data_IF_813276529972
#
_entry.id   IF_813276529972
#
_cell.length_a   1.000
_cell.length_b   1.000
_cell.length_c   1.000
_cell.angle_alpha   90.00
_cell.angle_beta   90.00
_cell.angle_gamma   90.00
#
_symmetry.space_group_name_H-M   'P 1'
#
loop_
_entity.id
_entity.type
_entity.pdbx_description
1 polymer ?
#
# COMPACT_ATOMS: atom_id res chain seq x y z
N UNK A 1 0.36 -18.67 8.36
CA UNK A 1 0.08 -17.06 7.99
C UNK A 1 -0.95 -16.54 8.41
N UNK A 2 -0.93 -15.77 9.00
CA UNK A 2 -2.70 -14.84 8.72
C UNK A 2 -2.32 -13.50 8.29
N UNK A 3 -3.65 -13.25 7.33
CA UNK A 3 -4.15 -11.99 6.88
C UNK A 3 -3.67 -12.30 4.92
N UNK A 4 -5.01 -12.08 4.19
CA UNK A 4 -4.55 -12.72 2.64
C UNK A 4 -4.21 -11.37 2.01
N UNK A 5 -4.29 -10.23 2.88
CA UNK A 5 -3.95 -8.74 2.33
C UNK A 5 -2.20 -9.04 1.10
N UNK A 6 -2.24 -7.52 0.91
CA UNK A 6 -0.76 -7.56 -0.43
C UNK A 6 0.22 -8.72 0.02
N UNK A 7 0.42 -7.37 1.75
CA UNK A 7 1.72 -8.74 2.14
C UNK A 7 1.78 -10.01 2.67
N UNK A 8 0.64 -10.27 2.81
CA UNK A 8 0.23 -12.01 3.15
C UNK A 8 0.22 -12.71 1.60
N UNK A 9 -0.24 -12.27 0.83
CA UNK A 9 -0.39 -13.18 -0.77
C UNK A 9 1.20 -12.72 -1.37
N UNK A 10 1.86 -11.97 -1.00
CA UNK A 10 3.16 -12.04 -1.17
C UNK A 10 4.21 -12.89 -0.60
N UNK A 11 3.96 -12.69 0.63
CA UNK A 11 4.57 -13.83 1.93
C UNK A 11 4.31 -15.39 1.45
N UNK A 12 2.88 -15.89 1.65
CA UNK A 12 2.13 -16.77 1.05
C UNK A 12 2.91 -17.72 -0.32
N UNK A 13 2.77 -16.31 -1.21
CA UNK A 13 4.00 -16.46 -2.31
C UNK A 13 5.15 -17.34 -2.37
N UNK A 14 5.95 -16.06 -1.61
CA UNK A 14 7.70 -16.46 -1.60
C UNK A 14 8.13 -17.94 -0.73
N UNK A 15 6.89 -18.01 0.15
CA UNK A 15 7.11 -19.76 0.89
C UNK A 15 7.31 -20.13 0.15
N UNK A 16 5.76 -20.91 -0.56
CA UNK A 16 5.68 -22.08 -1.77
C UNK A 16 6.61 -21.81 -2.46
N UNK A 17 7.03 -21.29 -2.96
CA UNK A 17 7.99 -21.07 -4.64
C UNK A 17 9.45 -21.89 -3.77
N UNK A 18 9.44 -21.92 -2.55
CA UNK A 18 10.51 -22.39 -1.89
C UNK A 18 10.42 -24.07 -1.10
N UNK A 19 9.12 -24.70 -2.23
CA UNK A 19 9.17 -25.80 -1.38
C UNK A 19 8.14 -26.01 0.16
N UNK A 20 8.06 -24.61 0.65
CA UNK A 20 7.04 -24.82 2.03
C UNK A 20 5.93 -24.71 1.62
N UNK A 21 5.27 -25.90 2.44
CA UNK A 21 3.59 -25.85 2.43
C UNK A 21 2.62 -24.71 3.33
N UNK A 22 1.75 -23.75 3.13
CA UNK A 22 1.64 -22.43 3.60
C UNK A 22 -0.14 -22.48 4.17
N UNK A 23 -0.67 -22.47 5.62
CA UNK A 23 -1.44 -22.55 5.72
C UNK A 23 -1.88 -20.66 5.84
N UNK A 24 -2.63 -20.35 4.66
CA UNK A 24 -3.02 -19.14 4.58
C UNK A 24 -4.40 -18.47 5.18
N UNK A 25 -4.64 -18.11 6.60
CA UNK A 25 -5.85 -18.21 7.23
C UNK A 25 -5.87 -16.24 6.50
N UNK A 26 -7.86 -16.21 6.59
CA UNK A 26 -8.33 -15.12 5.75
C UNK A 26 -9.37 -14.74 6.14
N UNK A 27 -9.44 -13.97 7.55
CA UNK A 27 -11.18 -13.61 8.26
C UNK A 27 -12.28 -13.68 7.20
N UNK A 28 -12.26 -13.13 5.96
CA UNK A 28 -13.42 -13.01 5.07
C UNK A 28 -13.78 -13.99 4.49
N UNK A 29 -15.32 -14.71 3.85
CA UNK A 29 -16.14 -13.60 5.06
C UNK A 29 -16.76 -13.92 6.02
N UNK A 30 -16.20 -14.96 6.93
CA UNK A 30 -16.53 -15.45 8.00
C UNK A 30 -16.83 -13.67 8.99
N UNK A 31 -15.68 -13.22 8.86
CA UNK A 31 -15.44 -11.70 9.63
C UNK A 31 -14.94 -10.77 8.56
N UNK A 32 -15.91 -9.51 8.18
CA UNK A 32 -15.68 -8.22 7.81
C UNK A 32 -15.60 -7.32 8.14
N UNK A 33 -14.85 -6.42 7.55
CA UNK A 33 -14.60 -5.31 7.54
C UNK A 33 -15.30 -3.67 7.07
N UNK A 34 -15.14 -2.71 7.51
CA UNK A 34 -15.78 -1.69 6.85
C UNK A 34 -15.66 -1.10 5.63
N UNK A 35 -13.91 -1.58 5.41
CA UNK A 35 -13.15 -0.99 4.36
C UNK A 35 -13.45 -2.14 3.07
N UNK A 36 -13.61 -3.77 3.32
CA UNK A 36 -13.43 -4.90 2.10
C UNK A 36 -14.98 -4.79 1.56
N UNK A 37 -15.24 -5.30 0.39
CA UNK A 37 -16.42 -5.48 0.01
C UNK A 37 -16.61 -6.81 -0.30
N UNK A 38 -14.79 -7.57 -0.67
CA UNK A 38 -15.06 -9.22 -1.35
C UNK A 38 -14.79 -9.91 -0.46
N UNK A 39 -14.12 -11.27 -0.72
CA UNK A 39 -13.92 -12.41 -0.46
C UNK A 39 -12.62 -12.53 -0.59
N UNK A 40 -12.30 -11.81 -2.15
CA UNK A 40 -10.82 -12.16 -2.56
C UNK A 40 -9.51 -11.90 -1.72
N UNK A 41 -8.95 -12.87 -1.90
CA UNK A 41 -6.67 -12.33 -1.34
C UNK A 41 -7.17 -10.85 -1.93
N UNK A 42 -5.78 -9.81 -1.27
CA UNK A 42 -5.26 -8.82 -1.74
C UNK A 42 -6.59 -7.73 -2.59
N UNK A 43 -7.93 -8.16 -1.65
CA UNK A 43 -8.42 -6.33 -2.23
C UNK A 43 -7.86 -5.05 -1.65
N UNK A 44 -7.89 -4.25 -2.80
CA UNK A 44 -7.50 -2.66 -2.73
C UNK A 44 -8.52 -1.98 -1.84
N UNK A 45 -8.01 -1.75 -0.59
CA UNK A 45 -9.44 -0.83 -0.19
C UNK A 45 -9.50 0.58 0.14
N UNK A 46 -8.70 1.12 -0.16
CA UNK A 46 -8.36 2.38 -0.54
C UNK A 46 -8.49 2.95 -2.10
N UNK A 47 -7.48 3.26 -2.83
CA UNK A 47 -7.32 3.12 -3.91
C UNK A 47 -7.21 2.39 -4.93
N UNK A 48 -6.92 2.59 -6.47
CA UNK A 48 -6.61 1.37 -7.47
C UNK A 48 -5.29 1.74 -8.23
N UNK A 49 -4.54 2.28 -7.01
CA UNK A 49 -2.80 3.20 -8.11
C UNK A 49 -2.09 2.57 -6.96
N UNK A 50 -1.13 2.09 -7.34
CA UNK A 50 0.39 1.52 -6.93
C UNK A 50 1.65 2.62 -7.49
N UNK A 51 1.19 3.89 -7.72
CA UNK A 51 1.94 5.12 -7.91
C UNK A 51 2.85 5.09 -8.39
N UNK A 52 3.14 5.90 -8.90
CA UNK A 52 4.59 5.75 -10.56
C UNK A 52 5.32 4.50 -10.91
N UNK A 53 5.47 4.13 -11.87
CA UNK A 53 6.26 2.68 -12.68
C UNK A 53 7.10 3.14 -12.94
N UNK A 54 7.57 5.01 -13.05
CA UNK A 54 9.10 5.09 -13.49
C UNK A 54 9.91 5.34 -12.57
N UNK A 55 11.30 4.58 -12.73
CA UNK A 55 12.55 3.73 -11.73
C UNK A 55 12.71 5.30 -10.68
N UNK A 56 13.16 6.53 -11.78
CA UNK A 56 13.59 7.93 -10.86
C UNK A 56 12.39 8.48 -10.06
N UNK A 57 11.36 7.82 -9.42
CA UNK A 57 10.30 7.94 -8.80
C UNK A 57 10.52 6.62 -7.29
N UNK A 58 10.73 6.97 -6.47
CA UNK A 58 10.85 6.47 -5.45
C UNK A 58 10.05 4.71 -5.48
N UNK A 59 9.04 5.03 -6.02
CA UNK A 59 7.72 3.78 -5.90
C UNK A 59 7.91 3.40 -7.11
N UNK A 60 8.40 3.89 -8.02
CA UNK A 60 9.17 3.07 -9.59
C UNK A 60 10.11 2.16 -9.33
N UNK A 61 11.26 2.94 -8.18
CA UNK A 61 12.21 1.80 -8.09
C UNK A 61 11.82 0.93 -7.35
N UNK A 62 11.23 0.51 -5.85
CA UNK A 62 10.48 0.02 -5.27
C UNK A 62 9.67 -1.53 -5.96
N UNK A 63 9.34 -0.98 -7.29
CA UNK A 63 8.06 -1.49 -7.79
C UNK A 63 9.65 -2.88 -8.76
N UNK A 64 10.55 -1.71 -9.38
CA UNK A 64 12.03 -2.56 -10.04
C UNK A 64 12.74 -3.83 -9.28
N UNK A 65 12.64 -3.34 -7.74
CA UNK A 65 13.31 -4.11 -6.69
C UNK A 65 12.69 -5.39 -6.75
N UNK A 66 11.12 -5.03 -6.04
CA UNK A 66 10.16 -6.43 -5.85
C UNK A 66 10.17 -7.38 -7.21
N UNK A 67 10.03 -6.92 -8.36
CA UNK A 67 10.04 -7.51 -9.94
C UNK A 67 11.01 -8.34 -9.99
N UNK A 68 12.65 -8.03 -9.60
CA UNK A 68 13.71 -8.85 -9.13
C UNK A 68 13.56 -9.73 -8.22
N UNK A 69 12.63 -9.96 -7.03
CA UNK A 69 12.19 -10.91 -5.96
C UNK A 69 11.30 -11.81 -6.51
N UNK A 70 10.46 -11.49 -7.57
CA UNK A 70 9.09 -12.46 -7.74
C UNK A 70 8.04 -12.32 -7.79
N UNK A 71 7.72 -10.48 -7.45
CA UNK A 71 6.54 -10.42 -7.14
C UNK A 71 5.23 -11.02 -7.87
N UNK A 72 4.27 -11.36 -6.81
CA UNK A 72 2.96 -11.97 -7.79
C UNK A 72 1.93 -10.97 -7.54
N UNK A 73 1.86 -10.33 -6.32
CA UNK A 73 1.12 -8.65 -6.23
C UNK A 73 1.23 -7.89 -7.65
N UNK A 74 2.82 -7.84 -8.00
CA UNK A 74 2.98 -6.54 -9.50
C UNK A 74 3.04 -7.22 -10.22
N UNK A 75 2.62 -8.98 -10.59
CA UNK A 75 2.64 -9.40 -12.14
C UNK A 75 0.99 -9.44 -12.32
N UNK A 76 0.54 -9.60 -11.36
CA UNK A 76 -1.48 -9.33 -10.98
C UNK A 76 -1.81 -7.92 -11.52
N UNK A 77 -0.79 -6.79 -10.89
CA UNK A 77 -1.08 -5.46 -11.27
C UNK A 77 -0.96 -5.10 -12.95
N UNK A 78 0.22 -5.67 -13.37
CA UNK A 78 0.46 -5.45 -14.60
C UNK A 78 -0.61 -6.21 -15.45
N UNK A 79 -1.21 -7.80 -15.33
CA UNK A 79 -2.08 -7.87 -15.99
C UNK A 79 -3.93 -7.34 -15.80
N UNK A 80 -3.82 -6.48 -14.53
CA UNK A 80 -4.83 -5.93 -14.50
C UNK A 80 -5.22 -4.26 -14.86
N UNK A 81 -3.84 -3.88 -15.43
CA UNK A 81 -3.81 -2.38 -15.91
C UNK A 81 -4.91 -1.82 -16.50
N UNK A 82 -4.98 -0.21 -16.20
CA UNK A 82 -5.92 0.43 -16.38
C UNK A 82 -5.55 1.80 -16.99
N UNK A 83 -5.74 2.39 -17.70
CA UNK A 83 -4.86 4.14 -17.80
C UNK A 83 -4.96 4.39 -16.58
N UNK A 84 -3.68 5.40 -16.43
CA UNK A 84 -2.94 5.77 -15.30
C UNK A 84 -1.92 7.11 -15.16
N UNK A 85 -1.86 7.03 -16.64
CA UNK A 85 -0.40 8.05 -16.89
C UNK A 85 0.85 7.59 -16.03
N UNK A 86 1.62 8.44 -15.31
CA UNK A 86 2.58 7.40 -14.99
C UNK A 86 2.96 6.25 -13.73
N UNK A 87 0.82 6.44 -13.54
CA UNK A 87 1.15 4.94 -12.38
C UNK A 87 0.64 4.25 -12.47
N UNK A 88 0.71 2.90 -12.15
CA UNK A 88 0.35 1.47 -12.27
C UNK A 88 -0.89 1.17 -11.35
N UNK A 89 -2.18 1.88 -12.29
CA UNK A 89 -3.42 1.88 -12.10
C UNK A 89 -4.17 0.52 -12.21
N UNK A 90 -4.73 0.19 -11.93
CA UNK A 90 -5.27 -1.15 -11.70
C UNK A 90 -6.92 -1.93 -11.99
N UNK A 91 -7.39 -2.34 -12.35
CA UNK A 91 -9.11 -2.67 -12.45
C UNK A 91 -8.89 -3.48 -11.04
N UNK A 92 -9.65 -2.96 -9.85
CA UNK A 92 -9.66 -3.69 -8.54
C UNK A 92 -9.79 -5.01 -8.60
N UNK A 93 -11.32 -5.16 -9.20
CA UNK A 93 -11.66 -6.76 -9.90
C UNK A 93 -10.84 -7.49 -10.35
N UNK A 94 -10.00 -7.30 -11.57
CA UNK A 94 -9.62 -8.36 -12.16
C UNK A 94 -8.26 -8.50 -10.93
N UNK A 95 -7.86 -7.39 -10.87
CA UNK A 95 -6.82 -7.46 -9.99
C UNK A 95 -6.40 -8.62 -8.82
N UNK A 96 -7.49 -8.43 -8.01
CA UNK A 96 -7.62 -8.97 -6.87
C UNK A 96 -8.15 -10.68 -7.06
N UNK A 97 -9.08 -10.83 -8.45
CA UNK A 97 -8.96 -12.27 -8.85
C UNK A 97 -7.65 -12.93 -9.77
N UNK A 98 -6.85 -12.12 -10.03
CA UNK A 98 -5.49 -12.31 -10.24
C UNK A 98 -4.51 -13.17 -9.63
N UNK A 99 -4.62 -12.17 -8.31
CA UNK A 99 -4.08 -12.58 -7.10
C UNK A 99 -4.53 -14.26 -6.62
N UNK A 100 -5.96 -14.00 -6.24
CA UNK A 100 -6.75 -15.01 -5.53
C UNK A 100 -6.35 -16.02 -6.33
N UNK A 101 -6.92 -16.40 -7.93
CA UNK A 101 -6.76 -17.28 -8.44
C UNK A 101 -5.17 -17.90 -8.83
N UNK A 102 -4.25 -16.66 -8.57
CA UNK A 102 -2.87 -17.60 -8.55
C UNK A 102 -2.65 -17.76 -6.77
N UNK A 103 -3.00 -18.06 -6.00
CA UNK A 103 -2.22 -18.64 -4.66
C UNK A 103 -3.56 -19.80 -4.33
N UNK A 104 -4.69 -19.74 -4.89
CA UNK A 104 -5.42 -20.88 -4.87
C UNK A 104 -4.90 -22.14 -5.85
N UNK A 105 -4.60 -21.84 -7.00
CA UNK A 105 -3.91 -22.95 -7.81
C UNK A 105 -2.89 -23.09 -7.27
N UNK A 106 -2.09 -23.00 -6.32
CA UNK A 106 -1.04 -23.00 -6.21
C UNK A 106 -0.68 -24.02 -5.11
N UNK A 107 -0.15 -25.65 -5.93
CA UNK A 107 -0.85 -26.71 -4.72
C UNK A 107 0.14 -26.82 -3.16
N UNK A 108 1.49 -25.98 -3.22
CA UNK A 108 1.63 -25.53 -1.92
C UNK A 108 0.67 -24.41 -0.79
N UNK A 109 -0.05 -23.73 -0.85
CA UNK A 109 -1.03 -22.82 -0.26
C UNK A 109 -2.40 -23.50 -0.44
N UNK A 110 -2.43 -23.61 0.68
CA UNK A 110 -4.06 -23.87 1.53
C UNK A 110 -4.86 -22.77 1.89
N UNK A 111 -5.72 -22.07 1.95
CA UNK A 111 -6.52 -20.63 1.99
C UNK A 111 -7.37 -21.46 3.03
N UNK A 112 -7.61 -20.64 4.51
CA UNK A 112 -8.19 -21.49 5.96
C UNK A 112 -9.19 -20.12 5.99
N UNK A 113 -10.54 -20.27 5.36
CA UNK A 113 -11.36 -18.81 5.86
C UNK A 113 -11.92 -19.04 7.86
N UNK A 114 -11.63 -17.70 7.95
CA UNK A 114 -12.14 -17.69 9.80
C UNK A 114 -10.88 -16.71 10.28
N UNK A 115 -11.60 -15.93 11.37
CA UNK A 115 -10.76 -15.81 12.48
C UNK A 115 -9.33 -15.71 13.32
N UNK A 116 -8.76 -15.52 13.07
CA UNK A 116 -7.47 -16.09 13.73
C UNK A 116 -7.16 -14.69 15.27
N UNK A 117 -7.21 -15.46 16.24
CA UNK A 117 -7.28 -14.61 17.54
C UNK A 117 -5.79 -14.96 18.42
N UNK A 118 -5.13 -15.89 17.88
CA UNK A 118 -3.72 -16.24 18.92
C UNK A 118 -2.64 -16.37 17.63
N UNK A 119 -1.43 -15.96 18.32
CA UNK A 119 -0.08 -15.79 17.14
C UNK A 119 0.21 -17.24 17.17
N UNK A 120 0.64 -17.77 16.47
CA UNK A 120 1.35 -19.25 16.19
C UNK A 120 2.76 -19.23 15.36
N UNK A 121 3.69 -20.05 16.38
CA UNK A 121 5.01 -19.75 15.44
C UNK A 121 5.60 -20.74 15.10
N UNK A 122 5.91 -21.43 13.91
CA UNK A 122 6.74 -20.30 12.96
C UNK A 122 5.55 -19.74 12.42
N UNK A 123 5.53 -18.54 11.77
CA UNK A 123 4.13 -17.69 11.27
C UNK A 123 5.18 -16.38 11.27
N UNK A 124 3.74 -16.19 9.60
CA UNK A 124 4.27 -14.80 9.63
C UNK A 124 2.36 -13.89 9.67
N UNK A 125 2.63 -12.20 10.42
CA UNK A 125 1.14 -12.11 11.02
C UNK A 125 1.43 -10.47 9.68
N UNK A 126 0.74 -10.94 8.50
CA UNK A 126 0.81 -9.92 7.80
C UNK A 126 -1.10 -8.90 7.22
N UNK A 127 -2.03 -9.14 8.71
CA UNK A 127 -3.02 -8.71 8.72
C UNK A 127 -3.54 -6.88 8.18
N UNK A 128 -2.46 -6.25 8.03
CA UNK A 128 -2.65 -5.19 7.78
C UNK A 128 -2.84 -4.07 8.41
N UNK A 129 -3.57 -2.68 8.41
CA UNK A 129 -3.81 -1.98 9.58
C UNK A 129 -5.72 -1.69 10.08
N UNK A 130 -6.42 -3.01 9.33
CA UNK A 130 -7.87 -3.10 9.81
C UNK A 130 -7.38 -4.62 10.43
N UNK A 131 -6.69 -5.14 11.41
CA UNK A 131 -5.98 -6.21 12.23
C UNK A 131 -7.06 -6.55 13.11
N UNK A 132 -8.33 -7.76 13.51
CA UNK A 132 -9.17 -7.86 14.27
C UNK A 132 -9.35 -6.98 15.35
N UNK A 133 -10.09 -6.73 16.47
CA UNK A 133 -9.58 -6.58 17.73
C UNK A 133 -9.20 -7.53 18.43
N UNK A 134 -9.36 -8.59 18.39
CA UNK A 134 -9.09 -9.93 19.44
C UNK A 134 -7.73 -10.25 18.79
N UNK A 135 -7.24 -10.24 17.41
CA UNK A 135 -5.61 -10.45 16.93
C UNK A 135 -4.91 -9.10 17.49
N UNK A 136 -5.63 -7.71 17.43
CA UNK A 136 -4.64 -6.92 17.60
C UNK A 136 -4.60 -7.20 18.84
N UNK A 137 -5.32 -7.55 19.95
CA UNK A 137 -4.49 -7.57 21.30
C UNK A 137 -4.01 -8.61 22.23
N UNK A 138 -3.98 -10.01 21.09
CA UNK A 138 -3.22 -10.90 21.27
C UNK A 138 -1.41 -10.42 20.81
N UNK A 139 -1.57 -9.29 19.35
CA UNK A 139 -0.02 -9.27 19.20
C UNK A 139 -0.05 -7.99 20.03
N UNK A 140 -0.04 -7.44 20.59
CA UNK A 140 0.14 -6.45 21.86
C UNK A 140 0.37 -6.86 22.79
N UNK A 141 0.17 -8.28 23.47
CA UNK A 141 0.18 -8.78 24.45
C UNK A 141 1.83 -9.84 24.44
N UNK A 142 1.99 -10.13 22.88
CA UNK A 142 3.20 -10.85 22.82
C UNK A 142 3.93 -9.54 22.47
N UNK A 143 4.28 -8.84 22.10
CA UNK A 143 5.36 -7.53 21.90
C UNK A 143 5.35 -6.66 22.62
N UNK A 144 4.72 -6.70 24.00
CA UNK A 144 4.52 -5.96 25.69
C UNK A 144 4.54 -4.71 24.67
N UNK A 145 3.37 -4.49 23.36
CA UNK A 145 3.57 -3.09 22.91
C UNK A 145 2.34 -2.62 22.95
N UNK A 146 1.92 -1.18 23.08
CA UNK A 146 0.70 -0.32 22.82
C UNK A 146 0.68 -0.05 21.37
N UNK A 147 -0.08 -0.41 20.53
CA UNK A 147 -0.72 -0.47 19.24
C UNK A 147 -0.93 1.06 18.95
N UNK A 148 -0.06 1.90 17.97
CA UNK A 148 -0.17 3.22 17.37
C UNK A 148 -0.67 2.95 16.57
N UNK A 149 -1.78 4.06 16.40
CA UNK A 149 -2.76 4.41 15.38
C UNK A 149 -2.24 5.29 14.65
N UNK A 150 -2.93 5.60 13.32
CA UNK A 150 -3.63 6.61 12.72
C UNK A 150 -4.81 6.81 11.52
N UNK A 151 -4.73 7.72 11.07
CA UNK A 151 -6.42 7.88 10.49
C UNK A 151 -6.34 8.11 8.89
N UNK A 152 -6.52 7.25 8.11
CA UNK A 152 -6.76 7.36 6.68
C UNK A 152 -7.92 7.25 5.99
N UNK A 153 -7.71 7.96 4.97
CA UNK A 153 -9.11 8.36 4.06
C UNK A 153 -9.11 8.02 2.67
N UNK A 154 -10.33 7.70 2.08
CA UNK A 154 -11.00 7.22 1.16
C UNK A 154 -11.41 8.10 0.27
N UNK A 155 -11.18 8.60 -0.82
CA UNK A 155 -11.72 9.31 -2.01
C UNK A 155 -12.71 8.11 -2.69
N UNK A 156 -14.18 9.64 -3.00
CA UNK A 156 -15.12 8.97 -3.67
C UNK A 156 -14.90 8.15 -4.80
N UNK A 157 -15.96 7.44 -5.20
CA UNK A 157 -16.04 6.60 -6.75
C UNK A 157 -17.69 7.30 -7.61
N UNK A 158 -17.36 8.07 -8.75
CA UNK A 158 -18.18 8.12 -9.47
C UNK A 158 -18.57 7.61 -10.58
N UNK A 159 -19.99 7.38 -11.28
CA UNK A 159 -20.17 6.85 -12.35
C UNK A 159 -20.27 7.55 -13.60
N UNK A 160 -19.41 6.82 -14.92
CA UNK A 160 -18.91 7.81 -15.84
C UNK A 160 -19.94 8.47 -16.55
N UNK A 161 -21.54 7.65 -16.30
CA UNK A 161 -22.60 7.64 -16.87
C UNK A 161 -23.12 8.92 -16.61
N UNK A 162 -22.80 9.51 -15.83
CA UNK A 162 -23.19 10.98 -14.47
C UNK A 162 -22.48 12.01 -14.79
N UNK A 163 -21.46 11.81 -15.85
CA UNK A 163 -20.74 12.84 -15.77
C UNK A 163 -20.84 13.74 -16.67
N UNK A 164 -20.70 15.21 -16.53
CA UNK A 164 -20.66 15.90 -18.34
C UNK A 164 -19.86 16.18 -19.04
N UNK A 165 -18.98 15.31 -19.82
CA UNK A 165 -18.32 15.19 -20.32
C UNK A 165 -17.90 16.60 -21.33
N UNK A 166 -18.67 17.04 -21.88
CA UNK A 166 -18.49 18.60 -22.48
C UNK A 166 -17.95 19.49 -21.82
N UNK A 167 -18.15 19.62 -20.25
CA UNK A 167 -17.18 20.68 -19.13
C UNK A 167 -16.30 20.15 -18.80
N UNK A 168 -15.60 18.95 -19.42
CA UNK A 168 -14.06 18.11 -18.87
C UNK A 168 -13.45 18.05 -19.64
N UNK A 169 -12.07 17.99 -19.58
CA UNK A 169 -11.25 17.58 -20.97
C UNK A 169 -10.30 16.40 -20.44
N UNK A 170 -9.57 15.66 -21.50
CA UNK A 170 -9.14 14.61 -21.54
C UNK A 170 -7.57 14.97 -21.49
N UNK A 171 -6.55 14.47 -20.67
CA UNK A 171 -4.88 14.77 -20.42
C UNK A 171 -4.75 13.75 -19.25
N UNK A 172 -3.41 13.84 -19.56
CA UNK A 172 -2.62 13.50 -18.65
C UNK A 172 -1.41 14.47 -18.14
N UNK A 173 -0.90 14.80 -16.61
CA UNK A 173 0.30 15.64 -16.60
C UNK A 173 1.23 15.28 -17.54
N UNK A 174 2.02 16.34 -18.13
CA UNK A 174 3.22 16.22 -18.91
C UNK A 174 3.46 15.32 -20.09
N UNK A 175 2.02 14.66 -20.56
CA UNK A 175 1.59 14.19 -21.31
C UNK A 175 2.06 12.06 -21.18
N UNK A 176 2.20 12.04 -20.08
CA UNK A 176 2.33 10.67 -19.41
C UNK A 176 1.37 9.49 -19.63
N UNK A 177 1.74 8.54 -20.23
CA UNK A 177 0.70 7.57 -20.71
C UNK A 177 0.57 7.47 -21.45
N UNK A 178 -1.14 7.14 -21.91
CA UNK A 178 -1.28 7.88 -23.41
C UNK A 178 -1.05 9.23 -23.89
N UNK A 179 -1.07 10.07 -22.59
CA UNK A 179 -1.33 11.30 -22.71
C UNK A 179 -3.25 12.33 -22.30
N UNK A 180 -4.04 10.96 -22.30
CA UNK A 180 -5.02 11.83 -22.07
C UNK A 180 -5.75 10.31 -21.24
N UNK A 181 -5.25 9.91 -20.29
CA UNK A 181 -5.68 8.62 -19.46
C UNK A 181 -6.35 9.42 -18.30
N UNK A 182 -6.89 10.53 -17.75
CA UNK A 182 -7.73 11.74 -16.85
C UNK A 182 -8.72 12.30 -17.69
N UNK A 183 -9.78 12.13 -17.15
CA UNK A 183 -11.11 13.36 -16.91
C UNK A 183 -10.23 14.40 -16.54
N UNK A 184 -10.66 15.64 -16.47
CA UNK A 184 -9.78 16.79 -15.59
C UNK A 184 -11.20 17.93 -15.86
N UNK A 185 -11.29 18.19 -14.59
CA UNK A 185 -13.04 19.45 -14.49
C UNK A 185 -11.46 20.71 -14.41
N UNK A 186 -12.07 21.46 -14.85
CA UNK A 186 -11.33 22.60 -14.84
C UNK A 186 -11.96 23.89 -14.12
N UNK A 187 -11.51 24.42 -13.06
CA UNK A 187 -12.33 25.23 -12.03
C UNK A 187 -11.43 27.11 -12.56
N UNK A 188 -12.55 27.77 -12.22
CA UNK A 188 -12.38 28.95 -12.31
C UNK A 188 -11.99 29.44 -10.34
N UNK A 189 -11.33 30.87 -10.93
CA UNK A 189 -10.99 31.26 -9.05
C UNK A 189 -12.49 30.96 -8.36
N UNK A 190 -13.02 31.89 -8.74
CA UNK A 190 -14.58 32.13 -7.92
C UNK A 190 -14.96 30.29 -7.59
N UNK A 191 -14.89 29.14 -8.78
CA UNK A 191 -15.88 28.07 -7.87
C UNK A 191 -14.85 27.77 -7.53
N UNK A 192 -13.44 27.81 -7.53
CA UNK A 192 -11.95 26.90 -6.52
C UNK A 192 -12.59 27.77 -5.00
N UNK A 193 -12.62 29.16 -4.79
CA UNK A 193 -13.00 29.51 -3.86
C UNK A 193 -14.08 29.09 -2.57
N UNK A 194 -15.23 28.80 -3.85
CA UNK A 194 -16.87 28.45 -3.24
C UNK A 194 -16.26 26.75 -2.79
N UNK A 195 -15.81 26.37 -3.58
CA UNK A 195 -15.41 24.66 -3.46
C UNK A 195 -14.50 24.51 -2.16
N UNK A 196 -13.57 25.20 -1.89
CA UNK A 196 -12.63 25.51 -0.91
C UNK A 196 -13.58 26.20 0.40
N UNK A 197 -14.34 26.69 0.77
CA UNK A 197 -15.26 27.28 1.47
C UNK A 197 -15.99 25.96 1.98
N UNK A 198 -16.84 25.45 0.84
CA UNK A 198 -17.75 24.17 1.09
C UNK A 198 -17.08 23.61 1.63
N UNK A 199 -15.73 22.97 1.76
CA UNK A 199 -14.86 21.98 2.14
C UNK A 199 -14.52 22.32 3.51
N UNK A 200 -14.31 23.35 3.65
CA UNK A 200 -13.76 23.62 5.01
C UNK A 200 -14.92 23.89 5.68
N UNK A 201 -16.35 24.31 5.69
CA UNK A 201 -17.88 24.35 6.24
C UNK A 201 -19.25 23.18 6.11
N UNK A 202 -18.30 21.99 5.53
CA UNK A 202 -19.02 21.06 5.20
C UNK A 202 -19.03 19.88 6.66
N UNK A 203 -20.03 19.37 6.95
CA UNK A 203 -20.61 18.67 8.28
C UNK A 203 -19.23 17.34 7.81
N UNK A 204 -18.77 17.19 9.01
CA UNK A 204 -17.95 16.00 8.54
C UNK A 204 -18.06 15.07 9.73
N UNK A 205 -17.16 13.75 9.70
CA UNK A 205 -17.67 12.62 10.87
C UNK A 205 -16.55 13.25 12.01
N UNK A 206 -17.32 13.39 13.22
CA UNK A 206 -15.96 13.39 14.55
C UNK A 206 -15.65 12.17 14.96
N UNK A 207 -14.60 11.74 15.10
CA UNK A 207 -14.21 10.89 16.04
C UNK A 207 -14.69 10.66 17.44
N UNK A 208 -15.29 9.44 17.53
CA UNK A 208 -16.29 9.69 18.64
C UNK A 208 -15.65 8.85 20.38
N UNK A 209 -13.58 9.17 20.30
CA UNK A 209 -13.59 8.63 21.84
C UNK A 209 -12.20 9.62 21.88
N UNK A 210 -11.65 9.79 22.85
CA UNK A 210 -10.12 10.57 23.61
C UNK A 210 -9.03 9.79 23.07
N UNK A 211 -9.31 9.17 22.46
CA UNK A 211 -7.92 8.91 21.23
C UNK A 211 -8.21 9.79 19.76
N UNK A 212 -8.63 10.31 20.16
CA UNK A 212 -8.95 11.37 18.47
C UNK A 212 -7.66 12.28 18.37
N UNK A 213 -6.58 12.66 19.35
CA UNK A 213 -5.56 13.37 18.74
C UNK A 213 -4.58 12.49 17.75
N UNK A 214 -4.71 11.25 17.20
CA UNK A 214 -4.31 10.53 16.33
C UNK A 214 -3.59 11.18 15.19
N UNK A 215 -2.64 11.51 14.42
CA UNK A 215 -2.35 12.41 13.55
C UNK A 215 -2.75 11.61 12.35
N UNK A 216 -3.29 12.20 11.31
CA UNK A 216 -3.77 11.49 10.02
C UNK A 216 -2.25 11.46 9.54
N UNK A 217 -1.94 10.75 8.64
CA UNK A 217 -0.83 10.29 7.67
C UNK A 217 -1.19 11.04 6.42
N UNK A 218 0.01 12.03 6.44
CA UNK A 218 0.40 13.35 5.17
C UNK A 218 -0.08 12.52 4.08
N UNK A 219 0.33 11.59 3.60
CA UNK A 219 -0.19 11.18 2.34
C UNK A 219 -1.40 10.79 1.95
N UNK A 220 -2.44 10.55 3.02
CA UNK A 220 -3.61 10.35 2.84
C UNK A 220 -4.38 11.15 3.65
N UNK A 221 -3.91 12.48 4.20
CA UNK A 221 -4.54 13.41 4.52
C UNK A 221 -5.52 13.65 4.01
N UNK A 222 -6.93 14.18 4.78
CA UNK A 222 -8.79 14.55 3.96
C UNK A 222 -8.40 15.87 3.45
N UNK A 223 -9.40 15.91 2.02
CA UNK A 223 -9.06 17.27 1.76
C UNK A 223 -9.95 18.57 1.87
N UNK A 224 -10.65 18.22 3.16
CA UNK A 224 -10.76 19.67 3.70
C UNK A 224 -9.78 19.83 4.79
N UNK A 225 -9.17 18.90 5.33
CA UNK A 225 -7.28 19.45 6.45
C UNK A 225 -6.99 19.87 5.31
N UNK A 226 -6.75 19.40 4.26
CA UNK A 226 -6.10 20.35 3.41
C UNK A 226 -6.20 21.85 3.21
N UNK A 227 -7.95 21.73 2.89
CA UNK A 227 -8.14 22.98 2.39
C UNK A 227 -8.21 24.53 3.91
N UNK A 228 -8.15 23.37 5.28
CA UNK A 228 -7.89 23.84 6.45
C UNK A 228 -6.45 24.74 6.54
N UNK A 229 -5.58 23.93 6.25
CA UNK A 229 -3.97 24.59 6.00
C UNK A 229 -3.78 25.73 5.32
N UNK A 230 -4.86 26.32 4.31
CA UNK A 230 -4.77 27.39 3.62
C UNK A 230 -4.82 27.16 2.36
N UNK A 231 -5.91 28.91 1.62
CA UNK A 231 -6.36 28.79 0.73
C UNK A 231 -5.54 27.89 -1.02
N UNK A 232 -4.18 28.56 -0.74
CA UNK A 232 -3.67 27.96 -2.11
C UNK A 232 -3.53 26.31 -1.83
N UNK A 233 -3.18 25.79 -0.58
CA UNK A 233 -2.76 24.25 -0.47
C UNK A 233 -3.37 23.04 -1.46
N UNK A 234 -4.88 23.48 -1.70
CA UNK A 234 -5.35 22.33 -2.88
C UNK A 234 -4.77 22.53 -4.33
N UNK A 235 -4.66 24.16 -4.45
CA UNK A 235 -3.93 24.47 -5.84
C UNK A 235 -2.62 23.92 -6.50
N UNK A 236 -1.88 24.18 -4.82
CA UNK A 236 -0.01 23.04 -5.04
C UNK A 236 -0.21 21.59 -4.87
N UNK A 237 -1.16 21.53 -4.05
CA UNK A 237 -1.52 19.97 -4.21
C UNK A 237 -2.18 19.29 -4.81
N UNK A 238 -3.59 18.38 -4.58
CA UNK A 238 -4.46 17.21 -5.75
C UNK A 238 -5.07 18.65 -7.23
N UNK A 239 -5.03 20.07 -6.71
CA UNK A 239 -5.83 20.68 -7.93
C UNK A 239 -4.95 21.30 -8.75
N UNK A 240 -3.99 21.23 -8.66
CA UNK A 240 -2.72 21.84 -9.44
C UNK A 240 -3.14 21.66 -10.74
N UNK A 241 -3.04 22.52 -11.52
CA UNK A 241 -2.84 22.83 -12.87
C UNK A 241 -2.24 22.40 -13.63
N UNK A 242 -1.14 22.78 -13.54
CA UNK A 242 0.39 22.93 -13.98
C UNK A 242 0.58 21.44 -14.61
N UNK A 243 0.92 21.06 -16.12
CA UNK A 243 1.55 20.18 -16.86
C UNK A 243 0.48 19.42 -17.65
N UNK A 244 -1.29 20.19 -17.91
CA UNK A 244 -2.12 19.41 -18.56
C UNK A 244 -2.55 20.40 -19.41
N UNK A 245 -2.01 21.37 -19.54
CA UNK A 245 -2.00 22.13 -21.21
C UNK A 245 -3.28 23.21 -20.97
N UNK A 246 -3.67 23.50 -19.80
CA UNK A 246 -4.84 24.94 -19.42
C UNK A 246 -4.45 25.76 -18.33
N UNK A 247 -5.32 27.30 -18.87
CA UNK A 247 -5.06 28.31 -18.31
C UNK A 247 -6.20 28.56 -17.04
N UNK A 248 -6.59 27.07 -16.84
CA UNK A 248 -7.72 26.66 -15.11
C UNK A 248 -7.16 27.40 -14.32
N UNK A 249 -7.92 27.94 -13.56
CA UNK A 249 -7.02 28.35 -12.17
C UNK A 249 -6.77 27.03 -11.40
N UNK A 250 -7.85 25.81 -11.29
CA UNK A 250 -7.40 24.99 -10.64
C UNK A 250 -8.13 23.57 -11.38
N UNK A 251 -7.40 22.33 -11.11
CA UNK A 251 -8.62 21.03 -11.90
C UNK A 251 -8.64 19.98 -11.01
N UNK A 252 -9.52 19.33 -10.97
CA UNK A 252 -9.96 18.30 -10.13
C UNK A 252 -9.79 17.11 -11.25
N UNK A 253 -8.82 16.13 -11.00
CA UNK A 253 -8.69 14.81 -12.08
C UNK A 253 -9.40 13.80 -11.65
N UNK A 254 -10.02 13.07 -12.19
CA UNK A 254 -10.84 11.99 -12.38
C UNK A 254 -9.82 10.99 -12.89
N UNK A 255 -9.74 9.47 -11.42
CA UNK A 255 -9.03 8.57 -12.36
C UNK A 255 -9.98 7.15 -12.71
N UNK A 256 -9.54 6.30 -13.79
CA UNK A 256 -10.42 5.33 -14.11
C UNK A 256 -10.01 4.61 -13.04
N UNK A 257 -11.36 3.68 -13.05
CA UNK A 257 -10.80 2.65 -11.91
C UNK A 257 -11.36 1.07 -12.41
N UNK A 258 -11.86 1.06 -13.59
CA UNK A 258 -12.14 0.10 -14.24
C UNK A 258 -11.73 -0.50 -15.67
N UNK A 259 -11.55 -1.40 -16.22
CA UNK A 259 -11.33 -1.62 -17.67
C UNK A 259 -12.05 -1.25 -18.61
N UNK A 260 -13.62 -1.33 -18.11
CA UNK A 260 -14.91 -0.53 -18.91
C UNK A 260 -14.62 1.01 -18.95
N UNK A 261 -13.77 1.48 -17.75
CA UNK A 261 -14.31 3.23 -18.09
C UNK A 261 -15.79 3.59 -17.47
N UNK A 262 -16.27 2.81 -16.64
CA UNK A 262 -17.65 3.16 -15.95
C UNK A 262 -16.85 3.94 -14.84
N UNK A 263 -16.50 3.80 -14.09
CA UNK A 263 -16.25 4.11 -13.17
C UNK A 263 -14.87 5.27 -12.72
N UNK A 264 -15.10 6.22 -11.77
CA UNK A 264 -14.08 7.24 -11.76
C UNK A 264 -13.97 7.80 -10.46
N UNK A 265 -12.22 7.76 -9.89
CA UNK A 265 -12.22 7.96 -8.37
C UNK A 265 -11.65 9.49 -8.79
N UNK A 266 -12.47 10.44 -7.94
CA UNK A 266 -12.08 11.80 -7.43
C UNK A 266 -10.52 11.52 -6.80
N UNK A 267 -9.12 12.48 -7.49
CA UNK A 267 -8.02 11.94 -7.26
C UNK A 267 -7.44 12.82 -6.21
N UNK A 268 -7.43 12.69 -5.30
CA UNK A 268 -6.78 13.45 -4.16
C UNK A 268 -7.92 14.06 -2.95
N UNK A 269 -8.71 13.31 -3.02
CA UNK A 269 -10.57 13.63 -2.86
C UNK A 269 -10.48 12.71 -1.33
N UNK A 270 -9.64 12.26 -0.61
CA UNK A 270 -10.25 11.78 0.04
C UNK A 270 -10.94 12.42 1.18
N UNK A 271 -11.60 11.76 1.98
CA UNK A 271 -12.84 12.89 2.81
C UNK A 271 -13.37 12.34 3.80
N UNK A 272 -13.62 13.17 5.12
CA UNK A 272 -14.25 12.62 5.80
C UNK A 272 -15.84 13.06 6.20
N UNK A 273 -15.79 14.23 4.81
CA UNK A 273 -16.90 14.64 5.32
C UNK A 273 -18.23 13.99 5.28
N UNK A 274 -19.47 13.94 5.56
CA UNK A 274 -20.58 13.19 6.02
C UNK A 274 -21.05 12.66 4.48
N UNK A 275 -22.13 11.94 4.09
CA UNK A 275 -22.68 11.36 2.83
C UNK A 275 -23.36 12.16 2.00
N UNK A 276 -24.54 13.60 3.15
CA UNK A 276 -25.04 14.35 2.18
C UNK A 276 -24.12 15.30 2.17
N UNK A 277 -23.04 15.44 2.45
CA UNK A 277 -22.06 16.65 2.41
C UNK A 277 -21.04 16.04 0.85
N UNK A 278 -20.96 15.28 0.96
CA UNK A 278 -19.90 14.62 0.05
C UNK A 278 -20.87 14.72 -1.36
N UNK A 279 -22.05 14.65 -1.27
CA UNK A 279 -22.99 14.69 -2.62
C UNK A 279 -23.00 16.53 -3.08
N UNK A 280 -23.25 17.03 -1.79
CA UNK A 280 -23.57 18.82 -2.20
C UNK A 280 -21.85 19.68 -2.93
N UNK A 281 -20.86 18.97 -1.58
CA UNK A 281 -19.66 19.85 -2.04
C UNK A 281 -18.85 18.93 -3.26
N UNK A 282 -19.04 18.23 -3.37
CA UNK A 282 -18.25 17.00 -4.83
C UNK A 282 -19.54 17.43 -6.11
N UNK A 283 -20.73 18.08 -6.44
CA UNK A 283 -21.50 18.27 -6.85
C UNK A 283 -21.31 19.56 -7.52
N UNK A 284 -20.44 20.68 -6.99
CA UNK A 284 -20.25 21.83 -7.47
C UNK A 284 -18.94 21.73 -7.92
N UNK A 285 -18.15 20.63 -8.43
CA UNK A 285 -16.91 20.36 -9.76
C UNK A 285 -18.03 20.82 -10.36
N UNK A 286 -17.24 21.15 -11.53
CA UNK A 286 -17.82 21.29 -13.06
C UNK A 286 -17.84 20.09 -13.71
N UNK A 287 -18.69 19.55 -14.15
CA UNK A 287 -18.56 18.53 -15.02
C UNK A 287 -19.41 17.12 -13.90
N UNK A 288 -19.63 17.32 -12.67
CA UNK A 288 -20.06 16.72 -11.82
C UNK A 288 -21.02 16.83 -10.85
N UNK A 289 -21.98 17.50 -11.79
CA UNK A 289 -23.17 18.17 -11.04
C UNK A 289 -24.36 17.01 -10.77
N UNK A 290 -24.51 16.59 -11.56
CA UNK A 290 -25.46 15.24 -11.58
C UNK A 290 -24.69 13.81 -11.13
N UNK A 291 -23.54 13.62 -10.59
CA UNK A 291 -22.61 12.94 -10.23
C UNK A 291 -23.32 11.63 -9.40
N UNK A 292 -23.20 10.95 -9.60
CA UNK A 292 -23.74 9.29 -8.95
C UNK A 292 -22.64 9.00 -8.61
N UNK A 293 -22.96 8.86 -7.22
CA UNK A 293 -21.65 8.33 -6.59
C UNK A 293 -21.86 7.22 -6.19
N UNK A 294 -20.76 5.90 -6.99
CA UNK A 294 -20.88 4.52 -6.96
C UNK A 294 -19.94 4.14 -5.44
N UNK A 295 -19.54 5.00 -4.51
CA UNK A 295 -18.77 4.49 -3.48
C UNK A 295 -18.74 6.39 -2.68
N UNK A 296 -19.19 5.93 -1.87
CA UNK A 296 -18.82 7.79 -0.76
C UNK A 296 -17.19 7.07 -0.46
N UNK A 297 -16.34 8.29 0.02
CA UNK A 297 -15.11 8.74 0.86
C UNK A 297 -15.53 8.30 2.18
N UNK A 298 -14.86 7.45 2.83
CA UNK A 298 -14.81 7.20 4.08
C UNK A 298 -13.34 7.28 5.39
N UNK A 299 -13.86 7.36 6.77
CA UNK A 299 -12.47 7.24 7.55
C UNK A 299 -12.19 6.25 8.68
N UNK A 300 -11.07 5.71 7.88
CA UNK A 300 -10.63 4.09 8.57
C UNK A 300 -9.48 4.60 9.65
N UNK A 301 -9.25 4.13 10.69
CA UNK A 301 -8.51 3.83 11.83
C UNK A 301 -7.61 2.56 11.60
N UNK A 302 -6.45 2.89 11.22
CA UNK A 302 -5.52 1.92 10.82
C UNK A 302 -4.15 1.76 12.32
N UNK A 303 -4.09 0.24 12.49
CA UNK A 303 -3.12 -0.11 13.55
C UNK A 303 -1.81 -0.40 12.79
N UNK A 304 -0.92 0.36 13.59
CA UNK A 304 0.73 -0.47 13.48
C UNK A 304 1.45 -0.69 14.80
N UNK A 305 2.29 -1.47 14.81
CA UNK A 305 3.48 -1.33 15.30
C UNK A 305 4.22 -0.96 15.67
N UNK A 306 5.17 -0.08 17.07
CA UNK A 306 6.19 0.71 16.92
C UNK A 306 7.33 0.03 16.85
N UNK A 307 7.52 -0.76 15.41
CA UNK A 307 8.59 -1.62 15.51
C UNK A 307 9.92 -1.60 15.39
N UNK A 308 10.76 0.03 15.56
CA UNK A 308 12.22 0.32 16.39
C UNK A 308 11.99 -0.46 17.70
N UNK A 309 10.96 -0.45 18.36
CA UNK A 309 10.91 -1.25 19.86
C UNK A 309 10.68 -2.81 20.01
N UNK A 310 9.53 -3.06 19.17
CA UNK A 310 9.46 -4.34 19.08
C UNK A 310 9.92 -5.35 18.13
N UNK A 311 10.46 -4.92 16.89
CA UNK A 311 10.67 -5.92 16.17
C UNK A 311 12.37 -5.83 16.29
N UNK A 312 12.83 -6.82 15.10
CA UNK A 312 14.67 -6.93 14.62
C UNK A 312 14.10 -6.13 13.24
N UNK A 313 15.45 -6.27 13.04
CA UNK A 313 15.75 -5.65 11.74
C UNK A 313 15.13 -6.58 10.63
N UNK A 314 15.09 -7.87 10.93
CA UNK A 314 14.24 -8.30 9.64
C UNK A 314 12.67 -8.73 10.03
N UNK A 315 12.48 -7.84 11.17
CA UNK A 315 10.82 -7.89 11.35
C UNK A 315 10.30 -9.00 12.09
N UNK A 316 11.01 -9.75 12.63
CA UNK A 316 10.76 -10.81 13.49
C UNK A 316 9.95 -10.31 15.14
N UNK A 317 9.54 -10.65 15.87
CA UNK A 317 9.30 -10.85 17.58
C UNK A 317 10.89 -10.82 17.45
N UNK A 318 11.37 -9.89 18.87
CA UNK A 318 12.85 -9.54 19.44
C UNK A 318 12.61 -10.85 20.36
N UNK A 319 11.58 -11.78 20.93
CA UNK A 319 11.72 -13.10 21.56
C UNK A 319 11.29 -14.60 20.44
N UNK A 320 11.00 -14.41 19.63
CA UNK A 320 10.60 -15.19 18.80
C UNK A 320 10.90 -15.02 17.01
N UNK A 321 12.25 -15.13 16.69
CA UNK A 321 12.94 -15.21 15.72
C UNK A 321 11.93 -16.21 14.10
N UNK A 322 11.20 -16.88 14.72
CA UNK A 322 10.18 -17.65 13.58
C UNK A 322 8.85 -16.74 13.67
N UNK A 323 8.32 -15.60 14.83
CA UNK A 323 7.42 -14.81 14.60
C UNK A 323 7.39 -14.02 13.79
N UNK A 324 7.47 -13.84 12.32
CA UNK A 324 7.56 -12.49 11.97
C UNK A 324 6.48 -11.51 11.46
N UNK A 325 6.60 -10.37 11.06
CA UNK A 325 5.38 -9.41 10.77
C UNK A 325 5.70 -8.88 9.42
N UNK A 326 4.64 -8.42 8.61
CA UNK A 326 4.72 -7.81 7.57
C UNK A 326 4.09 -6.90 7.09
N UNK A 327 3.93 -5.87 6.21
CA UNK A 327 2.51 -4.98 5.45
C UNK A 327 3.01 -3.82 6.71
N UNK A 328 1.39 -2.88 6.48
CA UNK A 328 1.50 -1.98 6.95
C UNK A 328 1.50 -2.17 8.70
N UNK A 329 0.88 -2.91 9.01
CA UNK A 329 1.35 -2.92 10.41
C UNK A 329 2.55 -2.97 10.91
N UNK A 330 3.41 -3.33 9.90
CA UNK A 330 4.90 -2.84 10.89
C UNK A 330 5.65 -1.44 10.28
N UNK A 331 4.29 -0.26 9.98
CA UNK A 331 4.94 0.71 9.89
C UNK A 331 5.41 1.34 8.90
N UNK A 332 5.36 0.39 7.42
CA UNK A 332 5.32 0.76 6.16
C UNK A 332 4.29 1.12 5.35
N UNK A 333 4.02 2.53 5.08
CA UNK A 333 2.58 3.05 4.58
C UNK A 333 2.69 2.80 2.68
N UNK A 334 1.38 2.26 2.18
CA UNK A 334 1.47 2.35 0.54
C UNK A 334 1.19 0.51 0.36
N UNK A 335 0.84 0.23 -0.88
CA UNK A 335 0.09 -1.07 -1.10
C UNK A 335 1.63 -1.72 -1.74
N UNK A 336 2.32 -0.41 -2.51
CA UNK A 336 3.56 -1.14 -3.21
C UNK A 336 4.56 -1.79 -1.70
N UNK A 337 5.01 -0.74 -0.96
CA UNK A 337 5.61 -0.62 0.73
C UNK A 337 5.43 -2.23 1.48
N UNK A 338 3.84 -2.47 1.32
CA UNK A 338 2.85 -3.77 2.13
C UNK A 338 3.42 -5.30 1.48
N UNK A 339 3.30 -5.26 0.41
CA UNK A 339 3.52 -6.20 -0.44
C UNK A 339 5.30 -6.25 -0.73
N UNK A 340 6.24 -5.44 -0.80
CA UNK A 340 7.64 -5.46 -0.85
C UNK A 340 7.95 -6.30 1.14
N UNK A 341 7.28 -5.74 2.04
CA UNK A 341 7.93 -6.44 3.43
C UNK A 341 7.20 -7.98 3.13
N UNK A 342 6.18 -8.47 2.51
CA UNK A 342 6.03 -9.44 2.34
C UNK A 342 6.65 -10.37 1.45
N UNK A 343 7.24 -9.69 0.67
CA UNK A 343 7.87 -10.74 0.01
C UNK A 343 9.61 -11.47 0.99
N UNK A 344 9.54 -10.03 1.40
CA UNK A 344 11.17 -10.31 2.31
C UNK A 344 10.69 -11.45 3.23
N UNK A 345 9.39 -11.12 4.33
CA UNK A 345 8.92 -12.11 5.46
C UNK A 345 9.30 -13.46 4.81
N UNK A 346 8.35 -13.68 3.51
CA UNK A 346 8.43 -15.21 2.98
C UNK A 346 9.80 -15.77 3.09
N UNK A 347 10.85 -14.86 2.43
CA UNK A 347 11.99 -15.18 1.57
C UNK A 347 13.06 -15.53 3.77
N UNK A 348 12.71 -14.40 4.48
CA UNK A 348 13.16 -14.95 5.90
C UNK A 348 12.91 -16.18 6.54
N UNK A 349 11.65 -16.04 6.57
CA UNK A 349 10.80 -17.07 7.30
C UNK A 349 11.15 -18.52 6.74
N UNK A 350 11.59 -18.70 5.58
CA UNK A 350 11.85 -19.64 4.54
C UNK A 350 13.74 -20.13 5.00
N UNK A 351 14.40 -19.29 5.22
CA UNK A 351 15.85 -19.22 5.50
C UNK A 351 15.83 -19.76 6.77
N UNK A 352 15.13 -18.73 7.91
CA UNK A 352 14.97 -19.27 9.00
C UNK A 352 14.63 -21.11 9.43
N UNK A 353 13.54 -21.68 8.64
CA UNK A 353 13.09 -22.63 8.71
C UNK A 353 13.98 -23.68 8.17
N UNK A 354 14.82 -23.34 7.25
CA UNK A 354 15.88 -24.07 6.80
C UNK A 354 17.26 -23.84 7.57
N UNK A 355 17.39 -23.54 8.15
CA UNK A 355 18.71 -23.25 9.62
C UNK A 355 19.40 -21.53 9.11
N UNK A 356 19.48 -20.38 7.79
CA UNK A 356 20.08 -19.65 7.71
C UNK A 356 19.24 -18.12 8.56
N UNK A 357 20.62 -17.77 8.32
CA UNK A 357 20.61 -16.65 8.79
C UNK A 357 19.39 -15.77 7.95
N UNK A 358 18.69 -14.91 8.66
CA UNK A 358 17.73 -14.19 7.96
C UNK A 358 18.69 -13.02 7.33
N UNK A 359 17.88 -12.64 5.90
CA UNK A 359 18.65 -11.10 5.31
C UNK A 359 17.83 -9.44 4.53
N UNK A 360 18.15 -8.72 4.95
CA UNK A 360 17.67 -7.62 4.58
C UNK A 360 18.69 -6.93 2.96
N UNK A 361 17.72 -6.09 2.39
CA UNK A 361 18.52 -5.99 1.31
C UNK A 361 19.44 -4.53 2.04
N UNK A 362 20.63 -4.37 0.94
CA UNK A 362 21.51 -3.48 1.54
C UNK A 362 20.58 -1.92 1.60
N UNK A 363 21.10 -0.87 2.44
CA UNK A 363 20.20 0.32 2.77
C UNK A 363 20.23 1.34 1.42
N UNK A 364 21.35 1.45 0.43
CA UNK A 364 21.20 1.53 -0.88
C UNK A 364 20.19 1.00 -1.79
N UNK A 365 19.34 0.24 -1.91
CA UNK A 365 18.04 -0.39 -2.49
C UNK A 365 16.59 0.19 -1.44
N UNK A 366 15.52 0.57 -2.25
CA UNK A 366 14.96 1.05 -1.38
C UNK A 366 13.80 0.18 -0.28
N UNK A 367 13.86 -0.67 -0.90
CA UNK A 367 13.24 -1.97 -0.10
C UNK A 367 14.04 -2.29 1.32
N UNK A 368 15.41 -2.44 1.18
CA UNK A 368 16.58 -2.12 1.96
C UNK A 368 16.77 -0.80 3.05
N UNK A 369 16.49 0.51 2.54
CA UNK A 369 15.85 1.69 3.38
C UNK A 369 14.92 1.77 3.81
N UNK A 370 13.87 1.11 3.44
CA UNK A 370 12.41 0.70 4.05
C UNK A 370 12.57 0.38 5.63
N UNK A 371 13.23 -0.92 5.46
CA UNK A 371 13.60 -1.74 6.65
C UNK A 371 14.40 -1.67 7.61
N UNK A 372 15.62 -0.61 6.91
CA UNK A 372 16.32 0.30 8.29
C UNK A 372 15.37 1.10 8.31
N UNK A 373 14.84 2.13 7.95
CA UNK A 373 13.83 2.93 8.81
C UNK A 373 13.11 2.70 9.68
N UNK A 374 12.35 1.78 9.22
CA UNK A 374 10.92 0.80 10.40
C UNK A 374 11.90 -0.07 11.35
N UNK A 375 13.39 -0.27 11.43
CA UNK A 375 13.71 -1.08 12.66
C UNK A 375 15.16 0.10 13.15
N UNK A 376 15.42 1.34 12.76
CA UNK A 376 16.20 2.56 13.30
C UNK A 376 15.18 4.03 13.60
N UNK A 377 13.81 4.17 13.38
CA UNK A 377 13.59 5.32 13.88
C UNK A 377 13.93 5.46 15.18
N UNK A 378 13.44 6.85 15.82
CA UNK A 378 13.17 6.65 17.30
C UNK A 378 11.63 6.33 17.24
N UNK A 379 11.99 5.40 18.70
CA UNK A 379 10.56 4.97 18.96
C UNK A 379 9.41 5.84 19.42
N UNK A 380 10.15 6.90 20.10
CA UNK A 380 8.67 7.84 20.65
C UNK A 380 8.44 8.91 19.27
N UNK A 381 8.81 8.99 18.11
CA UNK A 381 8.39 9.47 16.96
C UNK A 381 8.27 9.07 15.76
N UNK A 382 8.33 7.22 15.96
CA UNK A 382 7.74 6.55 14.68
C UNK A 382 6.35 7.09 14.34
N UNK A 383 6.47 6.74 12.51
CA UNK A 383 5.55 7.50 11.59
C UNK A 383 5.67 6.25 10.93
N UNK A 384 4.83 6.08 10.28
CA UNK A 384 4.31 5.05 9.08
C UNK A 384 5.00 5.89 8.02
N UNK A 385 5.80 4.99 7.17
CA UNK A 385 6.75 5.70 5.60
C UNK A 385 6.30 5.24 5.11
N UNK A 386 6.26 5.68 3.56
CA UNK A 386 6.37 5.65 2.14
C UNK A 386 7.80 5.60 1.41
N UNK A 387 7.84 4.52 0.49
CA UNK A 387 9.02 4.69 -0.52
C UNK A 387 9.62 6.63 -0.61
N UNK A 388 10.65 6.88 -0.38
CA UNK A 388 11.23 8.31 -0.84
C UNK A 388 12.82 8.10 -1.18
N UNK A 389 13.08 8.71 -1.98
CA UNK A 389 14.55 8.95 -1.89
C UNK A 389 15.81 9.36 -0.92
N UNK A 390 14.75 10.09 0.36
CA UNK A 390 15.61 10.63 1.44
C UNK A 390 15.71 9.28 2.24
N UNK A 391 15.43 8.51 2.48
CA UNK A 391 15.78 6.80 2.63
C UNK A 391 17.27 6.40 2.61
N UNK A 392 17.49 6.73 1.38
CA UNK A 392 18.57 5.91 0.60
C UNK A 392 19.95 6.63 1.04
N UNK A 393 21.07 5.73 1.38
CA UNK A 393 21.93 6.53 1.46
C UNK A 393 22.24 6.83 0.49
N UNK A 394 23.48 8.17 0.94
CA UNK A 394 24.18 8.72 0.08
C UNK A 394 24.62 8.69 -0.71
N UNK A 395 25.01 9.10 -2.34
CA UNK A 395 26.02 9.24 -2.87
C UNK A 395 27.59 9.29 -2.83
N UNK A 396 28.74 8.97 -2.68
CA UNK A 396 29.93 9.27 -2.12
C UNK A 396 30.05 10.41 -2.80
N UNK A 397 29.67 10.95 -4.29
CA UNK A 397 29.59 12.14 -5.07
C UNK A 397 28.55 12.52 -5.44
N UNK A 398 27.77 13.39 -4.80
CA UNK A 398 26.64 14.02 -5.12
C UNK A 398 26.49 14.78 -6.48
N UNK A 399 26.29 14.34 -7.71
CA UNK A 399 26.12 15.55 -8.62
C UNK A 399 25.24 16.89 -8.21
N UNK A 400 25.32 17.79 -9.33
CA UNK A 400 24.58 18.66 -9.16
C UNK A 400 23.60 18.73 -9.69
N UNK A 401 23.50 18.38 -10.73
CA UNK A 401 22.32 17.83 -11.22
C UNK A 401 21.40 16.86 -10.61
N UNK A 402 20.39 17.77 -10.49
CA UNK A 402 18.86 16.33 -9.81
C UNK A 402 18.62 15.36 -10.19
N UNK A 403 18.22 15.31 -11.68
CA UNK A 403 17.82 14.35 -12.92
C UNK A 403 19.03 13.14 -12.71
N UNK A 404 20.49 13.34 -12.85
CA UNK A 404 21.58 13.03 -12.32
C UNK A 404 21.71 12.19 -11.51
N UNK A 405 21.55 12.88 -10.20
CA UNK A 405 21.88 12.24 -8.60
C UNK A 405 20.53 11.30 -8.62
N UNK A 406 19.31 11.28 -9.15
CA UNK A 406 18.62 10.23 -9.24
C UNK A 406 18.46 8.97 -9.97
N UNK A 407 19.08 9.16 -11.14
CA UNK A 407 19.79 7.97 -12.47
C UNK A 407 20.51 7.24 -11.34
N UNK A 408 21.76 8.07 -10.81
CA UNK A 408 22.98 7.28 -9.91
C UNK A 408 22.66 6.48 -9.02
N UNK A 409 21.41 7.44 -7.96
CA UNK A 409 20.89 6.28 -7.36
C UNK A 409 19.72 5.06 -7.28
N UNK A 410 19.35 5.73 -8.66
CA UNK A 410 18.78 4.06 -9.34
C UNK A 410 19.87 2.83 -9.91
N UNK A 411 20.38 3.68 -10.76
CA UNK A 411 21.32 2.21 -10.96
C UNK A 411 21.81 1.73 -9.62
N UNK A 412 22.76 2.61 -8.61
CA UNK A 412 23.38 1.66 -7.63
C UNK A 412 22.54 0.84 -7.07
N UNK A 413 20.94 1.38 -6.66
CA UNK A 413 19.87 0.41 -6.09
C UNK A 413 19.78 -1.20 -6.62
N UNK A 414 19.17 -0.71 -7.94
CA UNK A 414 18.81 -1.81 -8.68
C UNK A 414 20.10 -2.97 -8.97
N UNK A 415 21.45 -2.30 -9.42
CA UNK A 415 22.82 -3.18 -8.93
C UNK A 415 22.83 -3.98 -7.71
N UNK A 416 22.90 -3.25 -6.66
CA UNK A 416 22.87 -3.86 -5.35
C UNK A 416 21.67 -4.59 -5.24
N UNK A 417 20.27 -4.52 -5.75
CA UNK A 417 19.16 -5.51 -5.85
C UNK A 417 19.05 -6.98 -6.40
N UNK A 418 20.21 -6.81 -7.72
CA UNK A 418 20.15 -7.51 -8.48
C UNK A 418 21.58 -8.56 -7.80
N UNK A 419 22.02 -8.26 -7.14
CA UNK A 419 23.15 -9.19 -6.38
C UNK A 419 22.79 -9.36 -5.24
N UNK A 420 21.65 -8.55 -4.50
CA UNK A 420 20.84 -9.76 -3.47
C UNK A 420 19.66 -10.69 -3.60
N UNK A 421 19.20 -10.36 -5.17
CA UNK A 421 18.45 -11.15 -5.95
C UNK A 421 18.69 -12.51 -6.28
N UNK A 422 19.91 -12.22 -6.62
CA UNK A 422 21.09 -13.67 -6.72
C UNK A 422 20.81 -14.43 -5.62
N UNK A 423 21.24 -14.00 -4.51
CA UNK A 423 21.97 -14.41 -3.39
C UNK A 423 21.17 -15.63 -3.13
N UNK A 424 19.52 -14.12 -2.76
CA UNK A 424 18.38 -15.05 -2.14
C UNK A 424 17.71 -16.17 -2.89
N UNK A 425 17.72 -15.87 -4.35
CA UNK A 425 16.62 -16.70 -5.13
C UNK A 425 17.30 -17.89 -5.83
N UNK A 426 18.51 -18.14 -5.73
CA UNK A 426 19.01 -19.13 -5.64
C UNK A 426 18.61 -20.55 -5.71
N UNK A 427 18.17 -21.78 -6.33
CA UNK A 427 17.53 -22.82 -5.91
C UNK A 427 18.52 -23.76 -5.03
N UNK A 428 18.31 -23.88 -3.58
CA UNK A 428 19.18 -24.42 -2.65
C UNK A 428 18.54 -26.58 -3.33
N UNK A 429 19.47 -27.38 -2.94
CA UNK A 429 18.88 -28.11 -3.22
C UNK A 429 18.05 -29.03 -2.14
N UNK A 430 16.57 -29.70 -2.13
CA UNK A 430 16.27 -29.80 -0.80
C UNK A 430 16.94 -30.37 0.11
N UNK A 431 16.81 -29.73 1.38
CA UNK A 431 16.84 -30.19 2.47
C UNK A 431 16.71 -32.06 2.32
N UNK A 432 17.93 -32.72 3.23
CA UNK A 432 17.70 -34.09 3.51
C UNK A 432 17.41 -34.04 4.72
N UNK A 433 15.89 -34.18 5.07
CA UNK A 433 15.50 -34.45 6.15
C UNK A 433 16.08 -35.89 6.92
N UNK A 434 16.88 -35.21 7.69
CA UNK A 434 17.58 -36.20 8.73
C UNK A 434 16.69 -37.09 8.94
N UNK A 435 16.60 -38.76 8.71
CA UNK A 435 16.33 -39.43 8.79
C UNK A 435 16.28 -39.63 10.62
N UNK A 436 15.18 -39.51 11.45
CA UNK A 436 15.27 -39.44 13.21
C UNK A 436 16.10 -41.10 13.13
N UNK A 437 17.23 -41.72 13.10
CA UNK A 437 17.51 -43.10 13.66
C UNK A 437 16.41 -43.23 14.15
N UNK A 438 15.81 -44.22 14.17
CA UNK A 438 15.08 -45.63 15.38
C UNK A 438 16.43 -46.13 16.41
N UNK A 439 17.01 -45.47 17.06
CA UNK A 439 17.44 -46.63 18.57
C UNK A 439 17.08 -47.56 19.00
N UNK A 440 16.72 -48.88 18.12
CA UNK A 440 16.15 -50.34 18.51
C UNK A 440 16.10 -50.23 20.41
N UNK A 441 15.51 -50.33 21.05
CA UNK A 441 15.90 -50.51 22.03
C UNK A 441 15.89 -52.40 22.08
N UNK A 442 17.08 -52.81 22.28
CA UNK A 442 17.12 -54.38 22.62
C UNK A 442 17.93 -54.50 23.97
N UNK A 443 16.26 -55.09 24.20
CA UNK A 443 16.39 -55.55 25.47
C UNK A 443 17.41 -56.02 26.69
#
# INVERSE_FOLDING_TARGET
MVGGGLAGSEAAWALAERGIAVTLHEMRPVKTTAAHRTDRLAELVCSNSFKSVEPTNAHGLLKAEMRRLGSVVLEAADQARVPGGAALAVDRVAFSQAVHDRLTRHAGITVVRGEVTELESPGIVATGPLTSEALAAAIARKLEATSLAFFDAIAPIVSADSLDTTRLFRASRYGKGSGDDYWNAPLTEAQYDELVTALRTGEQYQPHHEFDRTPYFEGCLPVEEMAARGRDVLRFGPMKPVGLGTDAFAVVQLRQEDRAGQMWNLVGFQTRLKVPEQERVFRMIPGLEAAEFLRFGSIHRNAYINSPRALTAHLSAKDDALLLFAGQLTGVEGYTESAATGILAGINLARLLAGDAPVVPPPTTMLGALYRYVHTADPAHFQPMNANFGLLEPLERVPRDKQKKKEQLVERALRDMDAFAGQVLTPRPPLRMAERGSEGVRS
#
